data_IF_746897553309
#
_entry.id   IF_746897553309
#
_cell.length_a   1.000
_cell.length_b   1.000
_cell.length_c   1.000
_cell.angle_alpha   90.00
_cell.angle_beta   90.00
_cell.angle_gamma   90.00
#
_symmetry.space_group_name_H-M   'P 1'
#
loop_
_entity.id
_entity.type
_entity.pdbx_description
1 polymer ?
#
# COMPACT_ATOMS: atom_id res chain seq x y z
N UNK A 1 -19.26 64.75 -42.99
CA UNK A 1 -20.36 64.12 -42.56
C UNK A 1 -20.66 63.02 -42.72
N UNK A 2 -20.16 62.24 -41.01
CA UNK A 2 -20.96 61.30 -40.86
C UNK A 2 -20.12 59.90 -41.48
N UNK A 3 -19.43 59.08 -40.65
CA UNK A 3 -19.94 58.61 -39.52
C UNK A 3 -18.88 56.90 -39.53
N UNK A 4 -18.00 56.70 -38.80
CA UNK A 4 -17.49 55.43 -38.46
C UNK A 4 -18.49 54.48 -37.23
N UNK A 5 -18.39 53.29 -36.81
CA UNK A 5 -18.88 52.60 -35.94
C UNK A 5 -17.92 52.38 -35.04
N UNK A 6 -17.81 52.36 -33.66
CA UNK A 6 -17.73 51.74 -32.73
C UNK A 6 -17.48 50.46 -32.45
N UNK A 7 -17.16 49.57 -32.22
CA UNK A 7 -17.26 47.88 -31.90
C UNK A 7 -16.62 48.32 -30.45
N UNK A 8 -17.52 48.18 -29.36
CA UNK A 8 -17.45 48.01 -28.15
C UNK A 8 -17.25 46.20 -27.76
N UNK A 9 -16.38 45.89 -27.43
CA UNK A 9 -16.36 44.22 -27.13
C UNK A 9 -16.10 44.50 -25.36
N UNK A 10 -17.40 44.12 -25.41
CA UNK A 10 -17.74 44.03 -23.63
C UNK A 10 -17.05 42.16 -23.26
N UNK A 11 -16.30 42.24 -22.28
CA UNK A 11 -15.58 40.95 -21.86
C UNK A 11 -16.88 41.01 -20.93
N UNK A 12 -17.17 39.88 -20.73
CA UNK A 12 -17.78 38.94 -19.64
C UNK A 12 -17.00 38.44 -18.36
N UNK A 13 -16.50 38.05 -17.60
CA UNK A 13 -15.84 37.43 -16.44
C UNK A 13 -16.51 35.84 -15.99
N UNK A 14 -16.07 35.29 -16.43
CA UNK A 14 -16.15 34.02 -16.19
C UNK A 14 -15.76 33.37 -15.01
N UNK A 15 -16.65 33.82 -13.81
CA UNK A 15 -16.03 33.47 -12.23
C UNK A 15 -16.59 32.26 -12.39
N UNK A 16 -15.59 31.46 -12.90
CA UNK A 16 -15.87 29.83 -12.31
C UNK A 16 -15.04 29.25 -10.99
N UNK A 17 -16.18 29.51 -10.07
CA UNK A 17 -15.94 29.14 -8.72
C UNK A 17 -15.98 27.47 -9.23
N UNK A 18 -14.87 26.97 -9.14
CA UNK A 18 -14.64 25.23 -8.93
C UNK A 18 -14.42 25.70 -7.41
N UNK A 19 -15.95 25.05 -6.68
CA UNK A 19 -15.73 24.83 -4.88
C UNK A 19 -15.13 23.64 -5.16
N UNK A 20 -13.92 22.64 -4.41
CA UNK A 20 -13.43 21.92 -4.52
C UNK A 20 -14.37 20.89 -4.37
N UNK A 21 -14.86 19.99 -5.53
CA UNK A 21 -15.30 18.62 -5.07
C UNK A 21 -14.51 17.74 -3.55
N UNK A 22 -15.44 17.39 -2.96
CA UNK A 22 -15.20 16.24 -1.74
C UNK A 22 -14.22 15.18 -2.95
N UNK A 23 -13.15 15.10 -2.56
CA UNK A 23 -13.23 14.24 -3.35
C UNK A 23 -13.05 12.82 -1.98
N UNK A 24 -14.12 12.09 -2.00
CA UNK A 24 -14.18 10.74 -1.33
C UNK A 24 -12.72 10.31 -0.83
N UNK A 25 -12.36 10.33 0.46
CA UNK A 25 -10.91 10.30 0.50
C UNK A 25 -10.46 8.32 -0.23
N UNK A 26 -9.31 8.19 -0.77
CA UNK A 26 -8.94 6.76 -1.00
C UNK A 26 -9.63 5.86 -0.03
N UNK A 27 -9.65 6.33 1.33
CA UNK A 27 -10.11 5.45 2.68
C UNK A 27 -11.47 5.38 2.41
N UNK A 28 -11.91 5.98 2.27
CA UNK A 28 -13.38 5.99 2.27
C UNK A 28 -13.82 4.77 0.55
N UNK A 29 -13.18 4.95 -0.11
CA UNK A 29 -13.45 4.26 -1.23
C UNK A 29 -12.70 2.77 -0.96
N UNK A 30 -12.26 2.49 -0.37
CA UNK A 30 -11.54 1.02 -0.11
C UNK A 30 -12.54 0.84 1.29
N UNK A 31 -13.06 1.44 1.99
CA UNK A 31 -14.22 1.34 3.41
C UNK A 31 -15.33 0.07 2.39
N UNK A 32 -15.88 1.54 1.32
CA UNK A 32 -16.90 0.85 0.55
C UNK A 32 -17.15 -0.45 -0.32
N UNK A 33 -15.94 -0.54 -0.58
CA UNK A 33 -15.63 -2.20 -1.42
C UNK A 33 -15.27 -2.95 -0.66
N UNK A 34 -15.68 -4.55 -0.77
CA UNK A 34 -14.62 -5.89 -0.34
C UNK A 34 -13.86 -5.98 -0.56
N UNK A 35 -12.86 -5.67 0.02
CA UNK A 35 -10.98 -5.46 -0.33
C UNK A 35 -10.59 -6.22 0.46
N UNK A 36 -9.47 -7.22 0.04
CA UNK A 36 -9.14 -8.01 0.70
C UNK A 36 -7.67 -8.65 0.30
N UNK A 37 -6.80 -8.75 1.05
CA UNK A 37 -5.35 -9.33 0.79
C UNK A 37 -4.98 -10.56 0.75
N UNK A 38 -4.19 -11.57 -0.61
CA UNK A 38 -3.56 -12.57 0.24
C UNK A 38 -2.01 -12.30 0.43
N UNK A 39 -1.79 -12.68 1.42
CA UNK A 39 -0.36 -12.70 2.09
C UNK A 39 0.30 -14.06 1.34
N UNK A 40 2.00 -13.71 1.10
CA UNK A 40 2.40 -14.53 0.80
C UNK A 40 2.23 -16.23 1.39
N UNK A 41 2.27 -16.48 2.73
CA UNK A 41 1.46 -17.63 3.14
C UNK A 41 0.15 -18.40 2.39
N UNK A 42 -0.64 -17.96 1.86
CA UNK A 42 -2.12 -17.99 1.09
C UNK A 42 -3.40 -17.25 1.92
N UNK A 43 -2.89 -17.13 3.18
CA UNK A 43 -3.91 -16.43 4.01
C UNK A 43 -4.64 -15.11 3.41
N UNK A 44 -5.78 -15.26 3.26
CA UNK A 44 -6.80 -13.82 3.06
C UNK A 44 -6.81 -13.19 4.11
N UNK A 45 -6.94 -11.80 4.34
CA UNK A 45 -6.98 -10.68 5.05
C UNK A 45 -7.71 -9.68 5.13
N UNK A 46 -7.96 -9.44 5.54
CA UNK A 46 -9.01 -7.78 5.32
C UNK A 46 -7.88 -6.63 4.75
N UNK A 47 -8.45 -6.06 3.57
CA UNK A 47 -7.22 -4.63 3.26
C UNK A 47 -7.71 -3.56 4.21
N UNK A 48 -6.64 -3.11 4.89
CA UNK A 48 -6.48 -2.37 5.50
C UNK A 48 -5.33 -0.90 5.36
N UNK A 49 -5.54 -0.04 5.06
CA UNK A 49 -5.06 1.41 4.62
C UNK A 49 -3.90 1.96 5.18
N UNK A 50 -4.49 1.76 6.63
CA UNK A 50 -3.52 2.11 7.95
C UNK A 50 -2.34 1.59 7.70
N UNK A 51 -2.36 0.29 7.84
CA UNK A 51 -1.14 -0.85 7.44
C UNK A 51 0.16 -0.58 6.48
N UNK A 52 -0.53 0.17 5.36
CA UNK A 52 0.42 1.00 4.06
C UNK A 52 0.94 2.60 4.43
N UNK A 53 0.06 3.20 5.70
CA UNK A 53 0.45 4.12 6.66
C UNK A 53 1.49 4.28 7.17
N UNK A 54 1.39 3.10 8.10
CA UNK A 54 2.34 2.34 9.03
C UNK A 54 3.59 2.05 8.28
N UNK A 55 3.88 1.49 7.52
CA UNK A 55 5.10 1.15 6.97
C UNK A 55 5.73 2.01 6.32
N UNK A 56 4.83 3.21 5.34
CA UNK A 56 5.68 3.90 4.86
C UNK A 56 6.16 5.19 5.75
N UNK A 57 5.55 5.07 7.10
CA UNK A 57 6.51 5.91 8.67
C UNK A 57 7.35 5.58 8.87
N UNK A 58 7.57 4.13 9.08
CA UNK A 58 8.81 3.65 9.47
C UNK A 58 9.79 3.34 8.51
N UNK A 59 9.19 3.99 7.23
CA UNK A 59 10.47 4.00 5.74
C UNK A 59 11.13 5.33 6.29
N UNK A 60 10.04 6.04 6.31
CA UNK A 60 10.60 7.63 7.05
C UNK A 60 11.50 7.94 7.45
N UNK A 61 11.39 7.12 8.75
CA UNK A 61 11.56 7.39 10.46
C UNK A 61 13.29 6.86 10.18
N UNK A 62 13.52 5.63 9.19
CA UNK A 62 14.47 4.62 9.65
C UNK A 62 15.50 5.99 8.54
N UNK A 63 15.13 7.16 7.52
CA UNK A 63 16.10 8.33 6.93
C UNK A 63 16.38 9.50 7.94
N UNK A 64 14.97 9.96 8.01
CA UNK A 64 15.29 11.44 8.81
C UNK A 64 15.98 10.53 10.33
N UNK A 65 15.72 9.76 10.85
CA UNK A 65 16.12 9.72 12.26
C UNK A 65 14.53 10.41 13.43
N UNK A 66 14.53 9.93 14.11
CA UNK A 66 13.30 9.91 14.84
C UNK A 66 13.15 11.23 15.34
N UNK A 67 13.71 12.69 15.05
CA UNK A 67 13.37 13.94 15.00
C UNK A 67 12.92 14.36 13.69
N UNK A 68 12.59 14.38 12.98
CA UNK A 68 12.13 14.58 11.81
C UNK A 68 10.96 14.03 11.28
N UNK A 69 10.59 12.71 12.11
CA UNK A 69 9.06 12.03 11.48
C UNK A 69 7.89 12.28 12.08
N UNK A 70 8.23 13.27 13.30
CA UNK A 70 7.13 13.97 13.49
C UNK A 70 6.63 15.26 13.21
N UNK A 71 7.25 15.31 12.28
CA UNK A 71 7.16 16.50 11.37
C UNK A 71 5.52 16.49 10.96
N UNK A 72 5.07 17.55 10.85
CA UNK A 72 3.88 17.90 10.29
C UNK A 72 3.94 17.35 8.54
N UNK A 73 5.29 17.71 7.71
CA UNK A 73 5.15 18.07 6.50
C UNK A 73 5.19 16.25 6.16
N UNK A 74 5.87 15.22 7.21
CA UNK A 74 6.22 13.83 6.48
C UNK A 74 4.88 13.04 6.97
N UNK A 75 3.63 13.59 7.97
CA UNK A 75 2.42 13.36 8.09
C UNK A 75 1.78 13.72 6.93
N UNK A 76 1.78 14.67 6.29
CA UNK A 76 1.14 15.20 5.37
C UNK A 76 1.56 14.49 3.69
N UNK A 77 2.93 14.24 4.04
CA UNK A 77 3.64 13.16 2.84
C UNK A 77 3.17 11.75 2.72
N UNK A 78 3.10 11.54 4.38
CA UNK A 78 2.78 10.01 4.48
C UNK A 78 1.39 9.36 3.80
N UNK A 79 0.52 10.40 4.52
CA UNK A 79 -0.94 10.66 3.83
C UNK A 79 -1.28 10.63 2.56
N UNK A 80 -0.79 11.60 1.96
CA UNK A 80 -1.08 11.59 0.83
C UNK A 80 -0.31 10.46 -0.53
N UNK A 81 0.76 9.84 -0.21
CA UNK A 81 1.53 8.42 -0.64
C UNK A 81 0.70 7.61 -0.73
N UNK A 82 0.12 7.25 0.49
CA UNK A 82 -0.75 6.14 1.19
C UNK A 82 -2.22 6.23 0.38
N UNK A 83 -2.92 7.48 0.24
CA UNK A 83 -3.77 7.43 -0.93
C UNK A 83 -3.86 7.51 -2.24
N UNK A 84 -2.69 7.69 -2.53
CA UNK A 84 -1.92 7.09 -4.20
C UNK A 84 -2.53 6.08 -4.45
N UNK A 85 -1.13 4.77 -3.12
CA UNK A 85 -1.46 3.54 -3.57
C UNK A 85 -2.53 3.08 -3.55
N UNK A 86 -3.54 3.17 -2.33
CA UNK A 86 -4.99 3.09 -2.38
C UNK A 86 -5.96 3.15 -3.47
N UNK A 87 -5.78 4.65 -3.97
CA UNK A 87 -6.62 4.88 -5.46
C UNK A 87 -5.92 4.22 -6.43
N UNK A 88 -4.56 3.65 -6.47
CA UNK A 88 -3.97 3.23 -7.45
C UNK A 88 -4.48 1.88 -7.51
N UNK A 89 -4.56 1.14 -6.58
CA UNK A 89 -5.20 -0.05 -6.28
C UNK A 89 -6.43 -0.51 -6.44
N UNK A 90 -7.57 0.57 -6.09
CA UNK A 90 -9.01 0.32 -6.50
C UNK A 90 -9.43 1.05 -7.27
N UNK A 91 -8.56 1.69 -8.57
CA UNK A 91 -8.97 2.00 -9.69
C UNK A 91 -8.68 0.61 -10.53
N UNK A 92 -7.49 -0.41 -9.98
CA UNK A 92 -7.74 -1.58 -10.80
C UNK A 92 -8.60 -2.36 -10.27
N UNK A 93 -9.60 -2.28 -9.15
CA UNK A 93 -10.56 -3.22 -8.90
C UNK A 93 -11.37 -2.42 -8.40
N UNK A 94 -12.20 -1.58 -9.71
CA UNK A 94 -13.30 -0.42 -9.10
C UNK A 94 -15.22 -1.11 -8.15
N UNK A 95 -15.05 -2.86 -8.12
CA UNK A 95 -16.02 -3.11 -7.41
C UNK A 95 -15.31 -4.29 -6.55
N UNK A 96 -14.41 -4.03 -5.94
CA UNK A 96 -13.87 -4.67 -4.81
C UNK A 96 -12.63 -6.30 -5.41
N UNK A 97 -12.93 -7.09 -4.24
CA UNK A 97 -11.92 -8.11 -4.48
C UNK A 97 -10.91 -8.34 -3.65
N UNK A 98 -9.39 -9.16 -4.33
CA UNK A 98 -8.82 -9.22 -3.90
C UNK A 98 -7.31 -9.26 -4.48
N UNK A 99 -6.77 -8.51 -3.55
CA UNK A 99 -4.94 -8.18 -4.26
C UNK A 99 -4.11 -8.81 -3.70
N UNK A 100 -2.43 -9.50 -4.50
CA UNK A 100 -1.53 -9.89 -3.68
C UNK A 100 -0.55 -8.77 -3.01
N UNK A 101 -0.34 -9.30 -2.25
CA UNK A 101 0.54 -8.20 -1.30
C UNK A 101 1.95 -7.70 -1.89
N UNK A 102 2.09 -8.67 -2.74
CA UNK A 102 3.43 -8.20 -3.57
C UNK A 102 2.56 -6.26 -4.49
N UNK A 103 1.49 -6.71 -4.87
CA UNK A 103 0.89 -5.55 -5.69
C UNK A 103 0.86 -4.54 -4.89
N UNK A 104 0.95 -4.67 -3.67
CA UNK A 104 0.65 -3.69 -2.66
C UNK A 104 1.88 -2.94 -1.89
N UNK A 105 3.26 -3.90 -2.26
CA UNK A 105 4.10 -3.45 -1.63
C UNK A 105 5.05 -2.73 -3.03
N UNK A 106 4.48 -3.25 -4.49
CA UNK A 106 5.08 -2.67 -5.83
C UNK A 106 4.11 -1.34 -5.42
N UNK A 107 3.33 -0.88 -5.23
CA UNK A 107 2.35 0.05 -5.39
C UNK A 107 3.18 1.20 -4.56
N UNK A 108 3.26 0.81 -3.23
CA UNK A 108 4.36 1.47 -2.17
C UNK A 108 5.69 1.79 -3.07
N UNK A 109 6.42 0.93 -3.31
CA UNK A 109 7.46 1.58 -4.03
C UNK A 109 7.52 2.38 -5.13
N UNK A 110 6.35 2.30 -6.20
CA UNK A 110 5.97 3.18 -7.19
C UNK A 110 5.96 4.69 -7.15
N UNK A 111 4.69 4.68 -5.41
CA UNK A 111 4.49 6.13 -5.50
C UNK A 111 5.50 6.64 -4.63
N UNK A 112 6.38 6.05 -3.74
CA UNK A 112 7.69 6.50 -3.30
C UNK A 112 8.88 7.23 -4.09
N UNK A 113 8.60 5.98 -5.52
CA UNK A 113 9.51 6.70 -6.41
C UNK A 113 9.00 7.93 -7.12
N UNK A 114 7.85 7.78 -7.60
CA UNK A 114 7.59 9.45 -8.39
C UNK A 114 6.92 10.44 -7.28
N UNK A 115 7.29 10.37 -6.19
CA UNK A 115 7.12 11.71 -4.86
C UNK A 115 8.55 11.89 -4.55
N UNK A 116 9.85 11.55 -5.93
CA UNK A 116 10.83 11.99 -5.76
C UNK A 116 11.83 11.29 -4.56
N UNK A 117 11.33 10.49 -3.08
CA UNK A 117 11.61 9.84 -2.15
C UNK A 117 12.22 8.88 -2.32
N UNK A 118 13.52 8.67 -3.26
CA UNK A 118 14.22 7.24 -3.37
C UNK A 118 15.40 6.92 -2.20
N UNK A 119 15.69 7.80 -1.24
CA UNK A 119 16.18 7.26 -0.24
C UNK A 119 14.89 6.66 1.10
N UNK A 120 14.04 7.23 1.22
CA UNK A 120 12.96 6.69 1.57
C UNK A 120 11.98 4.93 1.31
N UNK A 121 12.48 5.33 -0.29
CA UNK A 121 12.08 3.92 -0.77
C UNK A 121 13.31 2.71 -0.77
N UNK A 122 14.47 3.05 -0.29
CA UNK A 122 15.40 2.31 -0.24
C UNK A 122 15.14 1.69 0.79
N UNK A 123 14.85 2.82 1.75
CA UNK A 123 14.89 2.41 3.15
C UNK A 123 13.49 1.37 3.65
N UNK A 124 12.76 1.23 2.60
CA UNK A 124 11.45 0.83 2.52
C UNK A 124 11.47 -0.32 2.22
N UNK A 125 12.50 -1.26 1.38
CA UNK A 125 12.73 -1.99 0.68
C UNK A 125 13.87 -2.79 1.75
N UNK A 126 14.35 -2.66 2.51
CA UNK A 126 15.31 -3.15 3.35
C UNK A 126 14.37 -3.35 4.81
N UNK A 127 13.47 -2.54 5.01
CA UNK A 127 12.76 -2.97 6.10
C UNK A 127 11.95 -3.79 5.83
N UNK A 128 11.05 -4.07 4.88
CA UNK A 128 10.58 -5.34 4.26
C UNK A 128 11.08 -6.48 4.43
N UNK A 129 12.69 -6.96 3.70
CA UNK A 129 13.37 -7.71 3.73
C UNK A 129 13.89 -7.93 5.00
N UNK A 130 13.99 -7.08 6.15
CA UNK A 130 14.17 -7.28 7.95
C UNK A 130 12.78 -7.56 8.28
N UNK A 131 11.98 -7.12 7.84
CA UNK A 131 10.37 -8.04 8.32
C UNK A 131 10.18 -9.49 8.00
N UNK A 132 10.13 -9.26 6.87
CA UNK A 132 10.44 -10.63 6.29
C UNK A 132 11.08 -12.07 7.19
N UNK A 133 12.44 -11.20 7.00
CA UNK A 133 13.71 -12.17 7.70
C UNK A 133 12.70 -12.45 9.62
N UNK A 134 12.24 -11.52 10.20
CA UNK A 134 12.02 -11.43 11.23
C UNK A 134 10.69 -12.67 11.60
N UNK A 135 9.99 -12.57 10.47
CA UNK A 135 8.50 -13.30 10.98
C UNK A 135 9.57 -14.73 10.31
N UNK A 136 10.22 -15.01 9.84
CA UNK A 136 10.89 -16.43 9.19
C UNK A 136 11.35 -16.78 10.77
N UNK A 137 12.05 -16.47 11.09
CA UNK A 137 12.76 -16.62 12.41
C UNK A 137 11.87 -16.95 13.38
N UNK A 138 10.75 -15.71 13.55
CA UNK A 138 9.67 -16.18 14.89
C UNK A 138 8.95 -17.42 14.34
N UNK A 139 8.76 -17.97 13.41
CA UNK A 139 7.81 -19.53 13.21
C UNK A 139 8.83 -20.20 13.25
N UNK A 140 10.31 -20.30 12.55
CA UNK A 140 11.43 -21.18 13.44
C UNK A 140 11.24 -21.17 14.93
N UNK A 141 11.25 -20.39 15.93
CA UNK A 141 11.23 -20.32 17.08
C UNK A 141 9.95 -20.96 17.69
N UNK A 142 8.49 -20.34 16.81
CA UNK A 142 7.45 -21.12 17.25
C UNK A 142 7.83 -22.91 16.95
N UNK A 143 8.27 -23.36 16.31
CA UNK A 143 8.44 -24.89 16.21
C UNK A 143 7.83 -25.05 14.72
N UNK A 144 7.86 -24.15 13.92
CA UNK A 144 7.25 -24.27 12.46
C UNK A 144 7.79 -24.50 11.87
N UNK A 145 8.50 -25.80 11.65
CA UNK A 145 9.67 -26.19 11.12
C UNK A 145 9.73 -27.82 10.95
N UNK A 146 8.74 -28.50 11.84
CA UNK A 146 9.07 -29.64 11.11
C UNK A 146 8.08 -30.01 9.77
N UNK A 147 8.71 -30.35 8.39
CA UNK A 147 8.24 -30.84 7.52
C UNK A 147 8.68 -32.18 8.12
N UNK A 148 7.54 -33.09 9.06
CA UNK A 148 7.67 -34.60 9.37
C UNK A 148 8.01 -35.16 8.00
N UNK A 149 9.41 -35.27 8.06
CA UNK A 149 10.03 -36.39 6.62
C UNK A 149 9.33 -37.10 6.27
N UNK A 150 8.97 -37.74 5.19
CA UNK A 150 7.58 -38.61 4.91
C UNK A 150 8.24 -39.82 5.63
N UNK A 151 7.46 -40.26 6.61
CA UNK A 151 7.54 -42.10 7.45
C UNK A 151 7.38 -42.79 6.76
N UNK A 152 7.81 -43.44 5.80
CA UNK A 152 7.56 -44.32 5.20
C UNK A 152 7.28 -46.01 5.95
N UNK A 153 6.17 -46.20 6.06
CA UNK A 153 5.70 -47.02 7.08
C UNK A 153 5.30 -48.45 6.12
N UNK A 154 6.24 -49.71 6.64
CA UNK A 154 5.97 -50.28 5.99
C UNK A 154 5.20 -51.72 6.91
N UNK A 155 4.15 -52.65 6.07
CA UNK A 155 3.34 -53.13 6.39
C UNK A 155 3.97 -54.66 5.90
N UNK A 156 4.39 -55.09 7.42
CA UNK A 156 5.25 -56.33 7.24
C UNK A 156 4.08 -57.49 7.88
N UNK A 157 3.67 -58.73 7.19
CA UNK A 157 3.17 -59.41 8.42
C UNK A 157 1.81 -59.09 9.37
N UNK A 158 1.02 -57.82 8.61
CA UNK A 158 -0.22 -57.22 8.71
C UNK A 158 -0.04 -56.14 10.41
N UNK A 159 1.54 -55.80 10.63
CA UNK A 159 2.13 -54.91 11.37
C UNK A 159 2.03 -53.50 11.02
N UNK A 160 2.27 -52.48 11.28
CA UNK A 160 2.66 -51.35 10.86
C UNK A 160 4.20 -51.42 11.79
N UNK A 161 5.00 -50.95 11.05
CA UNK A 161 6.73 -50.45 11.60
C UNK A 161 7.13 -49.65 10.97
N UNK A 162 7.57 -48.40 11.35
CA UNK A 162 8.16 -47.51 10.95
C UNK A 162 9.87 -47.91 10.20
N UNK A 163 10.03 -47.50 9.49
CA UNK A 163 11.25 -47.83 9.01
C UNK A 163 12.49 -46.55 9.24
#
# INVERSE_FOLDING_TARGET
MHTSPDISTQLLPVSGSTAPAAHASAADIAARGDYRIIRRNGAVVAFEPVKIAIAVTKAFLAVTGGQGAASARVRDLVEQLTDNVVAALVRRQPGGGTFHIEDVQDQVELSLMRSGEHDVARAYVLYRAKHMEERRLAKEAQGGGALAAPQINVLDNGVRRAL
#
